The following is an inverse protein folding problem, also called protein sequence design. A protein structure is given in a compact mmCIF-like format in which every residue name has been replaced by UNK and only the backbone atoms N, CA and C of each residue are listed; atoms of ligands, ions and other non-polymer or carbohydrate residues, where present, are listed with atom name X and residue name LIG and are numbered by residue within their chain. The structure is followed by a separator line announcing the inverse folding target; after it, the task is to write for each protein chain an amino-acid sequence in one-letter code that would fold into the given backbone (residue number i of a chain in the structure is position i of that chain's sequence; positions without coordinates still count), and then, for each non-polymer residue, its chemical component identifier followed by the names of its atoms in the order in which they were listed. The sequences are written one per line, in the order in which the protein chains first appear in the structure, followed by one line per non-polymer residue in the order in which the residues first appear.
data_IF_127028859712
#
_entry.id   IF_127028859712
#
_cell.length_a   1.000
_cell.length_b   1.000
_cell.length_c   1.000
_cell.angle_alpha   90.00
_cell.angle_beta   90.00
_cell.angle_gamma   90.00
#
_symmetry.space_group_name_H-M   'P 1'
#
loop_
_entity.id
_entity.type
_entity.pdbx_description
1 polymer ?
#
# COMPACT_ATOMS: atom_id res chain seq x y z
N UNK A 1 12.09 6.99 38.53
CA UNK A 1 10.81 7.62 39.05
C UNK A 1 9.69 7.66 38.42
N UNK A 2 8.20 6.54 38.18
CA UNK A 2 7.16 6.13 37.57
C UNK A 2 6.15 7.17 38.41
N UNK A 3 6.11 7.93 37.52
CA UNK A 3 4.22 9.07 37.53
C UNK A 3 3.85 8.52 37.03
N UNK A 4 3.21 8.22 38.03
CA UNK A 4 1.53 7.15 38.04
C UNK A 4 0.28 8.12 37.97
N UNK A 5 -0.22 8.56 36.76
CA UNK A 5 -1.38 9.35 37.02
C UNK A 5 -2.61 9.12 37.32
N UNK A 6 -2.59 9.54 38.45
CA UNK A 6 -3.89 9.37 39.57
C UNK A 6 -5.15 10.45 39.47
N UNK A 7 -5.95 10.34 38.40
CA UNK A 7 -7.12 11.26 38.37
C UNK A 7 -7.64 11.59 39.58
N UNK A 8 -7.70 12.32 40.14
CA UNK A 8 -8.56 12.89 41.23
C UNK A 8 -9.97 13.81 40.62
N UNK A 9 -11.12 13.97 40.55
CA UNK A 9 -12.38 13.98 40.58
C UNK A 9 -12.16 15.36 42.00
N UNK A 10 -12.72 15.79 41.65
CA UNK A 10 -12.88 16.73 42.90
C UNK A 10 -14.61 17.25 41.93
N UNK A 11 -15.43 17.02 42.63
CA UNK A 11 -16.95 17.23 42.92
C UNK A 11 -17.35 19.07 43.70
N UNK A 12 -16.85 20.06 42.93
CA UNK A 12 -17.80 21.28 43.19
C UNK A 12 -19.22 21.54 42.68
N UNK A 13 -20.04 21.72 43.27
CA UNK A 13 -21.47 21.80 42.14
C UNK A 13 -21.22 23.55 41.71
N UNK A 14 -22.04 22.93 40.60
CA UNK A 14 -22.95 23.95 39.74
C UNK A 14 -23.62 23.66 39.16
N UNK A 15 -24.83 23.73 39.36
CA UNK A 15 -26.03 23.00 38.44
C UNK A 15 -26.24 23.95 37.17
N UNK A 16 -25.60 23.55 36.30
CA UNK A 16 -25.92 23.87 35.04
C UNK A 16 -26.01 22.37 34.27
N UNK A 17 -27.27 22.34 33.87
CA UNK A 17 -27.94 20.98 33.24
C UNK A 17 -27.23 21.07 31.94
N UNK A 18 -25.79 20.39 31.76
CA UNK A 18 -24.88 19.76 30.85
C UNK A 18 -26.02 19.27 30.04
N UNK A 19 -26.95 19.35 28.81
CA UNK A 19 -27.43 18.84 27.60
C UNK A 19 -26.35 17.86 26.68
N UNK A 20 -26.38 17.14 27.18
CA UNK A 20 -25.52 15.53 26.17
C UNK A 20 -25.83 15.51 24.91
N UNK A 21 -25.14 16.85 24.06
CA UNK A 21 -25.55 16.98 22.96
C UNK A 21 -25.00 15.60 22.34
N UNK A 22 -25.08 14.19 22.87
CA UNK A 22 -24.23 13.38 22.19
C UNK A 22 -25.51 12.66 20.85
N UNK A 23 -25.36 13.03 19.77
CA UNK A 23 -26.41 12.92 19.02
C UNK A 23 -25.77 11.89 17.87
N UNK A 24 -26.43 10.49 17.90
CA UNK A 24 -26.68 9.88 16.76
C UNK A 24 -26.93 9.88 14.94
N UNK A 25 -26.73 10.25 13.80
CA UNK A 25 -26.50 10.74 12.90
C UNK A 25 -26.50 9.19 12.10
N UNK A 26 -27.33 9.65 10.71
CA UNK A 26 -27.67 8.61 10.02
C UNK A 26 -26.39 8.84 9.21
N UNK A 27 -25.96 7.71 8.65
CA UNK A 27 -24.38 7.50 7.90
C UNK A 27 -24.73 8.25 6.67
N UNK A 28 -25.27 8.35 5.94
CA UNK A 28 -25.15 9.68 4.88
C UNK A 28 -24.65 11.13 5.50
N UNK A 29 -25.02 11.27 6.53
CA UNK A 29 -24.40 12.89 7.23
C UNK A 29 -22.97 12.97 7.35
N UNK A 30 -22.01 11.68 7.18
CA UNK A 30 -20.54 11.48 7.02
C UNK A 30 -19.85 12.39 6.51
N UNK A 31 -20.24 13.03 4.83
CA UNK A 31 -19.67 13.73 4.72
C UNK A 31 -19.47 15.32 4.85
N UNK A 32 -20.90 15.53 5.42
CA UNK A 32 -21.18 16.91 5.91
C UNK A 32 -20.40 17.52 8.03
N UNK A 33 -20.55 16.08 8.30
CA UNK A 33 -19.84 15.72 9.55
C UNK A 33 -18.47 16.03 9.54
N UNK A 34 -17.59 15.21 8.59
CA UNK A 34 -16.73 15.06 8.51
C UNK A 34 -15.80 16.57 8.20
N UNK A 35 -16.65 17.40 6.88
CA UNK A 35 -16.12 18.30 6.67
C UNK A 35 -16.71 19.63 7.50
N UNK A 36 -17.56 19.63 8.70
CA UNK A 36 -18.08 20.54 9.70
C UNK A 36 -16.71 21.20 9.90
N UNK A 37 -16.70 23.11 9.98
CA UNK A 37 -15.78 23.29 10.74
C UNK A 37 -15.62 23.18 12.35
N UNK A 38 -16.16 23.04 12.94
CA UNK A 38 -16.33 22.92 14.16
C UNK A 38 -15.66 21.01 14.78
N UNK A 39 -15.64 20.33 13.77
CA UNK A 39 -15.10 18.85 13.95
C UNK A 39 -13.50 19.38 14.22
N UNK A 40 -13.24 19.94 15.23
CA UNK A 40 -11.64 19.78 15.36
C UNK A 40 -10.84 18.16 15.81
N UNK A 41 -11.83 17.40 16.54
CA UNK A 41 -11.04 16.01 16.83
C UNK A 41 -12.15 14.43 16.12
N UNK A 42 -11.62 14.28 14.86
CA UNK A 42 -13.03 12.74 14.49
C UNK A 42 -11.77 11.62 14.82
N UNK A 43 -12.83 10.38 14.65
CA UNK A 43 -12.21 9.03 15.15
C UNK A 43 -12.83 7.98 13.66
N UNK A 44 -12.26 7.60 12.81
CA UNK A 44 -13.16 6.23 11.93
C UNK A 44 -12.61 5.51 11.95
N UNK A 45 -13.51 4.31 11.79
CA UNK A 45 -12.99 2.97 11.87
C UNK A 45 -14.31 2.39 10.53
N UNK A 46 -13.10 1.93 9.60
CA UNK A 46 -13.66 1.35 8.38
C UNK A 46 -14.46 -0.59 8.82
N UNK A 47 -15.78 -0.39 8.16
CA UNK A 47 -16.32 -1.79 8.23
C UNK A 47 -16.15 -2.66 6.94
N UNK A 48 -15.26 -1.74 6.11
CA UNK A 48 -15.13 -2.21 4.70
C UNK A 48 -13.37 -3.08 4.86
N UNK A 49 -13.94 -4.25 3.75
CA UNK A 49 -11.93 -4.92 3.81
C UNK A 49 -11.43 -4.32 2.39
N UNK A 50 -12.34 -3.44 1.50
CA UNK A 50 -11.77 -3.53 0.43
C UNK A 50 -10.80 -2.08 0.30
N UNK A 51 -9.31 -2.40 -0.21
CA UNK A 51 -8.36 -1.51 -0.11
C UNK A 51 -8.70 -0.32 -0.94
N UNK A 52 -9.33 -0.16 -2.12
CA UNK A 52 -10.21 1.13 -2.82
C UNK A 52 -10.81 1.85 -2.15
N UNK A 53 -11.87 1.36 -1.18
CA UNK A 53 -12.57 1.97 -0.24
C UNK A 53 -11.96 2.89 0.74
N UNK A 54 -10.97 1.98 1.28
CA UNK A 54 -10.46 2.45 2.75
C UNK A 54 -9.75 3.74 2.40
N UNK A 55 -9.00 3.24 1.15
CA UNK A 55 -7.67 4.67 0.70
C UNK A 55 -8.61 5.91 -0.12
N UNK A 56 -10.22 5.25 -0.48
CA UNK A 56 -10.77 6.50 -1.42
C UNK A 56 -11.20 7.71 0.13
N UNK A 57 -11.71 6.94 1.25
CA UNK A 57 -12.07 7.63 2.95
C UNK A 57 -11.02 8.23 2.92
N UNK A 58 -10.02 7.51 3.15
CA UNK A 58 -8.84 8.42 3.67
C UNK A 58 -8.29 10.09 3.05
N UNK A 59 -8.74 9.77 1.47
CA UNK A 59 -8.30 10.70 0.61
C UNK A 59 -9.33 11.51 0.78
N UNK A 60 -10.83 11.42 1.02
CA UNK A 60 -11.81 12.34 1.08
C UNK A 60 -11.26 13.22 2.82
N UNK A 61 -11.23 12.33 3.87
CA UNK A 61 -10.72 13.13 5.09
C UNK A 61 -9.67 13.77 4.95
N UNK A 62 -8.93 13.72 4.06
CA UNK A 62 -7.61 14.11 3.69
C UNK A 62 -7.80 15.93 3.25
N UNK A 63 -8.35 16.04 2.51
CA UNK A 63 -9.49 16.81 1.26
C UNK A 63 -10.39 17.63 1.83
N UNK A 64 -11.10 17.28 2.72
CA UNK A 64 -11.97 17.72 3.05
C UNK A 64 -12.94 17.82 4.54
N UNK A 65 -12.03 17.36 5.59
CA UNK A 65 -12.05 17.70 6.73
C UNK A 65 -11.10 19.34 7.76
N UNK A 66 -11.58 19.61 8.33
CA UNK A 66 -10.97 21.36 8.58
C UNK A 66 -9.43 20.88 8.75
N UNK A 67 -8.97 22.27 8.41
CA UNK A 67 -7.81 22.61 8.40
C UNK A 67 -6.87 22.71 9.91
N UNK A 68 -7.73 22.66 10.99
CA UNK A 68 -7.29 22.85 12.51
C UNK A 68 -7.20 21.32 13.28
N UNK A 69 -8.17 20.83 12.19
CA UNK A 69 -8.48 19.45 12.82
C UNK A 69 -7.45 18.16 13.04
N UNK A 70 -7.80 17.40 13.59
CA UNK A 70 -6.85 16.32 14.04
C UNK A 70 -8.26 14.53 13.74
N UNK A 71 -7.31 13.84 12.52
CA UNK A 71 -8.69 12.53 12.57
C UNK A 71 -7.52 11.27 12.93
N UNK A 72 -8.52 10.50 13.15
CA UNK A 72 -8.00 9.02 13.23
C UNK A 72 -8.90 8.40 12.05
N UNK A 73 -8.58 7.41 11.41
CA UNK A 73 -8.79 6.77 10.45
C UNK A 73 -7.86 5.17 10.58
N UNK A 74 -8.94 4.28 11.25
CA UNK A 74 -8.09 2.57 11.27
C UNK A 74 -8.99 1.76 10.39
N UNK A 75 -8.41 1.21 9.46
CA UNK A 75 -8.93 0.24 8.60
C UNK A 75 -8.13 -1.32 8.38
N UNK A 76 -8.60 -2.45 8.10
CA UNK A 76 -7.92 -3.53 7.96
C UNK A 76 -8.50 -3.96 5.97
N UNK A 77 -7.77 -4.51 5.51
CA UNK A 77 -7.58 -4.60 4.14
C UNK A 77 -7.52 -5.85 3.73
N UNK A 78 -8.55 -6.88 3.09
CA UNK A 78 -8.25 -8.28 2.77
C UNK A 78 -6.88 -7.99 1.68
N UNK A 79 -6.47 -9.34 1.27
CA UNK A 79 -5.05 -9.27 0.65
C UNK A 79 -4.98 -8.39 -0.20
N UNK A 80 -4.23 -7.56 -0.25
CA UNK A 80 -3.76 -6.65 -1.64
C UNK A 80 -2.34 -6.25 -1.30
N UNK A 81 -1.64 -6.20 -2.88
CA UNK A 81 -0.12 -4.98 -2.28
C UNK A 81 -0.69 -3.92 -2.71
N UNK A 82 -0.21 -3.11 -1.97
CA UNK A 82 0.03 -1.52 -2.16
C UNK A 82 1.44 -0.67 -2.34
N UNK A 83 1.62 -0.26 -2.99
CA UNK A 83 2.79 0.21 -3.92
C UNK A 83 2.52 1.95 -4.01
N UNK A 84 3.40 2.55 -3.43
CA UNK A 84 3.55 4.29 -3.37
C UNK A 84 3.28 4.79 -4.68
N UNK A 85 3.19 5.83 -4.76
CA UNK A 85 2.94 6.63 -5.96
C UNK A 85 3.74 6.89 -6.73
N UNK A 86 5.08 6.77 -6.85
CA UNK A 86 5.95 7.11 -7.71
C UNK A 86 6.56 5.64 -7.78
N UNK A 87 6.43 4.87 -7.49
CA UNK A 87 7.10 3.54 -8.10
C UNK A 87 6.54 2.54 -8.88
N UNK A 88 7.33 1.46 -9.58
CA UNK A 88 7.53 0.79 -10.37
C UNK A 88 7.21 -0.05 -10.44
N UNK A 89 5.48 -0.60 -11.16
CA UNK A 89 4.90 -1.98 -10.44
C UNK A 89 5.80 -3.30 -10.76
N UNK A 90 6.52 -3.21 -11.81
CA UNK A 90 7.22 -4.24 -12.63
C UNK A 90 8.61 -4.58 -11.60
N UNK A 91 9.13 -3.67 -10.97
CA UNK A 91 10.14 -3.53 -10.12
C UNK A 91 9.97 -3.68 -8.97
N UNK A 92 8.66 -3.50 -8.26
CA UNK A 92 8.03 -3.85 -7.03
C UNK A 92 7.84 -5.32 -6.44
N UNK A 93 6.62 -5.64 -7.61
CA UNK A 93 5.68 -6.59 -7.45
C UNK A 93 6.21 -7.33 -8.56
N UNK A 94 5.38 -9.05 -7.84
CA UNK A 94 5.32 -9.90 -9.21
C UNK A 94 3.64 -10.10 -9.26
N UNK A 95 3.48 -9.39 -10.44
CA UNK A 95 2.85 -9.39 -10.91
C UNK A 95 1.10 -9.98 -11.97
N UNK A 96 2.34 -11.91 -12.06
CA UNK A 96 1.59 -12.63 -12.38
C UNK A 96 0.73 -13.26 -11.08
N UNK A 97 1.65 -12.92 -9.73
CA UNK A 97 0.64 -13.09 -8.71
C UNK A 97 -0.05 -12.29 -8.16
N UNK A 98 -0.46 -11.51 -8.68
CA UNK A 98 -1.62 -10.35 -8.09
C UNK A 98 -2.63 -9.95 -9.56
N UNK A 99 -3.00 -11.47 -10.26
CA UNK A 99 -3.76 -11.30 -11.74
C UNK A 99 -5.34 -11.24 -11.27
N UNK A 100 -5.50 -10.29 -10.47
CA UNK A 100 -7.25 -9.79 -10.28
C UNK A 100 -7.87 -8.95 -11.12
N UNK A 101 -6.97 -8.09 -11.45
CA UNK A 101 -6.97 -6.76 -11.80
C UNK A 101 -7.14 -6.66 -13.38
N UNK A 102 -6.31 -7.51 -13.95
CA UNK A 102 -6.52 -7.30 -15.75
C UNK A 102 -7.26 -9.03 -16.45
N UNK A 103 -7.75 -9.56 -15.72
CA UNK A 103 -8.69 -10.65 -16.25
C UNK A 103 -10.02 -10.36 -15.75
N UNK A 104 -11.80 -10.07 -16.52
CA UNK A 104 -12.39 -9.92 -16.36
C UNK A 104 -12.74 -11.23 -15.44
N UNK A 105 -13.62 -11.72 -14.67
CA UNK A 105 -14.50 -12.58 -14.15
C UNK A 105 -12.92 -13.46 -13.43
N UNK A 106 -11.85 -13.17 -13.31
CA UNK A 106 -10.56 -13.75 -12.42
C UNK A 106 -11.00 -13.73 -11.08
N UNK A 107 -11.77 -12.78 -10.61
CA UNK A 107 -11.52 -12.48 -8.87
C UNK A 107 -11.98 -13.82 -8.39
N UNK A 108 -11.21 -14.43 -7.56
CA UNK A 108 -11.68 -14.97 -6.26
C UNK A 108 -11.63 -14.04 -5.13
N UNK A 109 -12.87 -14.33 -4.59
CA UNK A 109 -12.75 -13.36 -3.16
C UNK A 109 -11.61 -12.97 -2.32
N UNK A 110 -10.56 -14.76 -2.34
CA UNK A 110 -9.32 -14.63 -1.30
C UNK A 110 -8.28 -14.02 -2.33
N UNK A 111 -8.47 -13.22 -3.68
CA UNK A 111 -6.99 -13.23 -3.92
C UNK A 111 -6.25 -12.30 -4.41
N UNK A 112 -5.57 -11.62 -3.53
CA UNK A 112 -4.64 -10.40 -3.49
C UNK A 112 -5.09 -9.38 -4.71
N UNK A 113 -5.42 -8.41 -4.53
CA UNK A 113 -5.31 -7.50 -5.04
C UNK A 113 -4.39 -5.96 -5.21
N UNK A 114 -4.06 -5.67 -6.50
CA UNK A 114 -3.03 -4.72 -6.50
C UNK A 114 -3.88 -3.19 -6.68
N UNK A 115 -2.93 -2.35 -5.50
CA UNK A 115 -3.34 -0.95 -5.67
C UNK A 115 -2.04 0.24 -5.55
N UNK A 116 -2.64 0.96 -6.34
CA UNK A 116 -1.28 2.10 -5.81
C UNK A 116 -1.83 3.06 -5.36
N UNK A 117 -1.27 3.62 -3.85
CA UNK A 117 -1.77 4.75 -3.40
C UNK A 117 -1.34 5.89 -3.50
N UNK A 118 -1.71 7.03 -3.15
CA UNK A 118 -1.54 8.45 -3.14
C UNK A 118 -0.21 9.38 -2.31
N UNK A 119 0.08 8.24 -1.26
CA UNK A 119 1.50 8.80 -0.41
C UNK A 119 2.45 8.22 -1.67
N UNK A 120 3.52 8.63 -0.68
CA UNK A 120 5.03 8.02 -1.23
C UNK A 120 5.36 6.93 -0.64
N UNK A 121 6.22 6.55 -0.59
CA UNK A 121 7.24 5.38 -0.20
C UNK A 121 7.33 4.25 -0.66
N UNK A 122 7.53 2.82 0.02
CA UNK A 122 7.51 1.69 -0.80
C UNK A 122 6.65 0.80 -0.48
N UNK A 123 6.77 -0.59 -1.83
CA UNK A 123 5.93 -1.48 -1.37
C UNK A 123 5.56 -2.05 -0.27
N UNK A 124 4.15 -2.92 -0.01
CA UNK A 124 3.51 -3.25 1.47
C UNK A 124 2.66 -4.26 0.74
N UNK A 125 2.65 -5.70 1.53
CA UNK A 125 1.34 -6.45 1.37
C UNK A 125 0.74 -6.16 2.89
N UNK A 126 -1.07 -6.28 2.48
CA UNK A 126 -1.93 -6.47 3.68
C UNK A 126 -2.93 -7.61 3.59
N UNK A 127 -3.01 -8.13 4.87
CA UNK A 127 -4.26 -8.89 4.94
C UNK A 127 -4.85 -8.51 6.68
N UNK A 128 -5.46 -9.27 6.56
CA UNK A 128 -6.30 -9.56 7.46
C UNK A 128 -5.93 -9.42 9.32
N UNK A 129 -4.48 -9.68 9.09
CA UNK A 129 -3.65 -9.37 10.45
C UNK A 129 -3.06 -8.20 10.39
N UNK A 130 -2.80 -7.28 9.35
CA UNK A 130 -2.33 -6.58 9.43
C UNK A 130 -3.34 -4.47 9.13
N UNK A 131 -3.54 -4.58 10.62
CA UNK A 131 -3.89 -2.87 11.03
C UNK A 131 -3.16 -1.99 10.40
N UNK A 132 -3.96 -0.80 9.33
CA UNK A 132 -3.91 0.38 9.02
C UNK A 132 -4.02 1.43 9.58
N UNK A 133 -3.23 2.33 10.28
CA UNK A 133 -3.43 3.67 10.98
C UNK A 133 -3.29 4.89 10.23
N UNK A 134 -4.40 5.52 9.94
CA UNK A 134 -3.85 7.16 9.33
C UNK A 134 -4.03 8.08 10.36
N UNK A 135 -3.01 8.95 10.20
CA UNK A 135 -3.58 10.54 11.08
C UNK A 135 -3.22 11.46 10.28
N UNK A 136 -4.55 12.66 10.68
CA UNK A 136 -4.35 13.69 9.49
C UNK A 136 -4.06 14.50 10.89
N UNK A 137 -3.63 15.80 10.52
CA UNK A 137 -3.50 16.82 10.97
C UNK A 137 -2.47 17.82 10.32
N UNK A 138 -2.59 18.92 11.27
CA UNK A 138 -2.53 20.36 11.19
C UNK A 138 -0.97 20.38 10.13
N UNK A 139 -0.55 20.62 9.14
CA UNK A 139 0.87 20.13 8.77
C UNK A 139 2.02 21.05 9.63
N UNK A 140 1.55 22.28 10.22
CA UNK A 140 2.71 22.81 11.28
C UNK A 140 2.75 22.19 12.61
N UNK A 141 1.89 20.92 12.83
CA UNK A 141 2.20 20.23 14.08
C UNK A 141 2.76 18.49 13.68
N UNK A 142 2.94 18.42 12.55
CA UNK A 142 3.25 17.11 11.90
C UNK A 142 5.16 17.09 11.95
N UNK A 143 4.81 16.15 12.81
CA UNK A 143 6.78 15.52 12.67
C UNK A 143 6.35 14.16 12.33
N UNK A 144 7.13 13.62 11.57
CA UNK A 144 7.27 11.93 11.28
C UNK A 144 6.95 10.58 12.47
N UNK A 145 7.93 11.12 13.70
CA UNK A 145 7.80 10.08 14.63
C UNK A 145 6.69 10.19 15.79
N UNK A 146 6.00 11.38 15.76
CA UNK A 146 4.78 11.82 16.59
C UNK A 146 3.68 10.44 16.66
N UNK A 147 3.18 10.33 15.45
CA UNK A 147 2.46 9.36 15.57
C UNK A 147 2.55 7.63 15.19
N UNK A 148 4.03 7.58 14.83
CA UNK A 148 4.96 6.38 15.40
C UNK A 148 4.82 5.78 16.60
N UNK A 149 5.41 6.61 17.12
CA UNK A 149 5.18 6.99 18.91
C UNK A 149 4.35 6.53 19.53
N UNK A 150 2.73 7.23 18.92
CA UNK A 150 1.74 6.99 19.55
C UNK A 150 1.42 5.27 19.41
N UNK A 151 1.54 4.69 18.31
CA UNK A 151 1.39 3.55 17.92
C UNK A 151 2.47 2.83 18.56
N UNK A 152 3.69 2.98 19.10
CA UNK A 152 4.58 2.13 19.82
C UNK A 152 3.95 2.04 21.51
N UNK A 153 3.11 4.23 22.03
CA UNK A 153 2.61 3.49 23.46
C UNK A 153 1.40 2.62 23.52
N UNK A 154 0.77 2.65 22.34
CA UNK A 154 -0.07 1.42 22.49
C UNK A 154 0.12 0.58 22.43
N UNK A 155 1.11 0.20 21.71
CA UNK A 155 1.87 -1.54 21.56
C UNK A 155 2.03 -1.78 23.10
N UNK A 156 2.93 -0.89 23.81
CA UNK A 156 3.74 -1.13 25.08
C UNK A 156 2.02 -1.78 25.80
N UNK A 157 0.97 -0.69 25.95
CA UNK A 157 -0.47 -1.23 26.76
C UNK A 157 -0.60 -2.78 26.40
N UNK A 158 -0.36 -2.74 25.39
CA UNK A 158 -0.82 -4.10 24.94
C UNK A 158 0.07 -5.31 25.02
N UNK A 159 1.42 -4.76 25.64
CA UNK A 159 2.32 -6.23 26.10
C UNK A 159 3.87 -6.03 25.64
N UNK A 160 3.50 -5.51 24.02
CA UNK A 160 4.51 -5.47 23.07
C UNK A 160 5.82 -4.64 24.10
N UNK A 161 6.24 -4.16 25.19
CA UNK A 161 6.97 -3.51 25.44
C UNK A 161 8.70 -3.29 24.94
N UNK A 162 8.82 -3.96 23.54
CA UNK A 162 10.10 -4.08 23.10
C UNK A 162 10.47 -3.68 21.70
N UNK A 163 9.15 -3.25 21.62
CA UNK A 163 8.48 -1.72 20.05
C UNK A 163 9.45 -0.36 20.55
N UNK A 164 9.74 -0.05 19.25
CA UNK A 164 10.17 1.41 18.94
C UNK A 164 10.55 1.72 17.79
N UNK A 165 10.52 3.32 17.78
CA UNK A 165 10.57 4.10 16.19
C UNK A 165 12.23 4.15 16.34
N UNK A 166 12.40 3.77 15.17
CA UNK A 166 13.82 3.85 14.46
C UNK A 166 14.49 4.64 13.25
N UNK A 167 15.83 4.88 13.18
CA UNK A 167 16.13 6.45 12.49
C UNK A 167 15.33 6.40 11.07
N UNK A 168 15.00 5.22 10.51
CA UNK A 168 13.96 5.57 9.23
C UNK A 168 12.42 5.80 9.17
N UNK A 169 11.93 6.16 10.62
CA UNK A 169 10.54 6.10 11.48
C UNK A 169 9.91 4.70 11.14
N UNK A 170 9.93 3.70 11.20
CA UNK A 170 9.80 2.38 10.99
C UNK A 170 9.25 2.14 12.04
N UNK A 171 8.43 1.48 12.69
CA UNK A 171 8.27 0.61 14.36
C UNK A 171 8.93 -0.75 14.04
N UNK A 172 9.83 -1.26 14.78
CA UNK A 172 10.55 -2.00 14.89
C UNK A 172 10.02 -3.10 16.29
N UNK A 173 10.44 -4.22 16.15
CA UNK A 173 10.76 -5.23 17.33
C UNK A 173 11.61 -5.85 17.78
N UNK A 174 12.36 -6.02 18.55
CA UNK A 174 13.41 -6.59 19.10
C UNK A 174 13.03 -7.71 20.42
N UNK A 175 12.97 -9.19 19.57
CA UNK A 175 12.62 -9.93 20.92
C UNK A 175 13.98 -9.93 21.57
N UNK A 176 13.73 -10.65 22.92
CA UNK A 176 15.18 -11.05 23.95
C UNK A 176 15.70 -11.91 23.31
N UNK A 177 16.92 -12.18 23.37
CA UNK A 177 17.90 -13.53 22.73
C UNK A 177 17.22 -14.72 23.11
N UNK A 178 16.47 -14.60 24.55
CA UNK A 178 15.84 -16.14 24.62
C UNK A 178 14.86 -16.63 24.20
N UNK A 179 13.90 -15.45 23.06
CA UNK A 179 12.77 -15.72 21.81
C UNK A 179 13.08 -16.10 20.58
N UNK A 180 14.87 -16.33 20.45
CA UNK A 180 15.12 -16.34 19.46
C UNK A 180 15.36 -17.83 19.08
N UNK A 181 14.39 -18.46 17.95
CA UNK A 181 14.69 -19.63 18.02
C UNK A 181 15.71 -20.78 17.13
N UNK A 182 15.95 -19.76 16.23
CA UNK A 182 17.07 -19.79 15.03
C UNK A 182 18.44 -18.28 15.46
N UNK A 183 19.44 -18.77 15.89
CA UNK A 183 20.46 -17.76 16.10
C UNK A 183 21.35 -17.41 15.00
N UNK A 184 20.88 -17.68 13.61
CA UNK A 184 20.72 -16.59 12.52
C UNK A 184 19.55 -15.45 11.83
N UNK A 185 18.40 -15.68 12.87
CA UNK A 185 17.53 -14.85 12.52
C UNK A 185 17.98 -13.32 12.49
N UNK A 186 17.17 -12.32 12.21
CA UNK A 186 17.85 -10.80 12.73
C UNK A 186 17.31 -10.74 13.76
N UNK A 187 17.83 -9.82 14.90
CA UNK A 187 17.76 -9.87 16.17
C UNK A 187 16.20 -8.32 15.84
N UNK A 188 16.51 -8.15 15.27
CA UNK A 188 15.47 -6.93 14.82
C UNK A 188 14.36 -6.98 13.48
N UNK A 189 13.22 -6.60 14.03
CA UNK A 189 12.18 -7.19 13.03
C UNK A 189 11.13 -5.68 12.25
N UNK A 190 10.92 -5.19 11.44
CA UNK A 190 10.06 -4.20 10.89
C UNK A 190 8.66 -4.63 11.53
N UNK A 191 7.84 -4.46 12.37
CA UNK A 191 6.48 -4.15 12.30
C UNK A 191 5.56 -3.19 11.71
N UNK A 192 5.83 -2.19 11.43
CA UNK A 192 5.13 -1.10 11.15
C UNK A 192 5.99 -0.36 9.71
N UNK A 193 5.46 -0.17 8.64
CA UNK A 193 5.66 0.79 7.90
C UNK A 193 5.06 1.80 7.72
N UNK A 194 5.93 2.92 7.84
CA UNK A 194 5.66 4.33 7.32
C UNK A 194 4.95 5.24 6.20
N UNK A 195 4.00 6.08 5.62
CA UNK A 195 3.91 7.05 4.56
C UNK A 195 3.73 8.13 5.11
N UNK A 196 3.70 8.93 3.62
CA UNK A 196 3.45 10.19 4.13
C UNK A 196 3.03 11.10 2.91
N UNK A 197 1.83 12.23 3.22
CA UNK A 197 1.42 13.09 2.26
C UNK A 197 1.10 14.35 2.73
N UNK A 198 1.64 15.15 2.21
CA UNK A 198 1.90 16.37 2.66
C UNK A 198 1.07 17.29 1.69
N UNK A 199 0.22 17.61 2.66
CA UNK A 199 -0.71 19.31 1.06
C UNK A 199 -0.64 20.60 1.74
N UNK A 200 -1.16 21.53 1.68
CA UNK A 200 -0.70 23.19 1.38
C UNK A 200 -0.67 23.27 3.17
N UNK A 201 -2.07 22.45 3.88
CA UNK A 201 -2.42 22.76 5.41
C UNK A 201 -2.29 21.77 6.19
N UNK A 202 -1.69 20.78 5.33
CA UNK A 202 -2.41 19.09 6.23
C UNK A 202 -1.18 18.50 5.93
N UNK A 203 -1.38 17.11 6.47
CA UNK A 203 -0.25 16.05 6.85
C UNK A 203 -1.01 15.01 7.17
N UNK A 204 -1.05 13.93 6.32
CA UNK A 204 -1.46 12.22 6.37
C UNK A 204 0.00 11.93 7.04
N UNK A 205 -0.23 11.20 7.96
CA UNK A 205 0.61 10.10 7.82
C UNK A 205 0.16 8.55 8.43
N UNK A 206 0.05 7.78 7.37
CA UNK A 206 -0.50 6.60 7.35
C UNK A 206 0.83 5.39 7.74
N UNK A 207 0.52 4.62 8.36
CA UNK A 207 1.14 3.36 8.55
C UNK A 207 0.48 1.84 8.48
N UNK A 208 0.91 0.81 8.30
CA UNK A 208 0.72 -0.57 8.55
C UNK A 208 0.98 -1.23 10.00
N UNK A 209 0.27 -1.83 10.67
CA UNK A 209 1.07 -3.05 11.73
C UNK A 209 0.80 -4.15 11.67
N UNK A 210 1.73 -5.13 11.64
CA UNK A 210 1.43 -6.29 11.30
C UNK A 210 1.63 -6.50 12.40
N UNK A 211 0.04 -7.07 13.03
CA UNK A 211 -0.05 -7.24 14.30
C UNK A 211 -0.59 -8.97 14.33
N UNK A 212 -0.94 -10.02 13.29
CA UNK A 212 -0.46 -11.14 13.26
C UNK A 212 -1.66 -11.86 12.52
N UNK A 213 -0.63 -11.22 11.01
CA UNK A 213 -0.91 -11.81 9.43
C UNK A 213 -0.28 -13.44 9.48
N UNK A 214 -1.58 -13.94 8.76
CA UNK A 214 -1.09 -15.43 8.72
C UNK A 214 -0.12 -15.64 7.00
N UNK A 215 0.50 -14.19 6.28
CA UNK A 215 0.83 -14.61 4.94
C UNK A 215 2.35 -14.04 5.27
N UNK A 216 2.91 -13.72 6.65
CA UNK A 216 3.90 -12.81 6.90
C UNK A 216 4.97 -13.57 6.23
N UNK A 217 5.47 -14.91 6.02
CA UNK A 217 6.49 -16.11 5.29
C UNK A 217 6.24 -15.79 3.54
N UNK A 218 5.21 -15.09 3.09
CA UNK A 218 4.71 -15.59 2.28
C UNK A 218 4.66 -14.46 1.22
N UNK A 219 4.79 -13.30 2.19
CA UNK A 219 5.23 -11.89 1.25
C UNK A 219 6.32 -11.60 0.01
N UNK A 220 7.18 -12.50 0.06
CA UNK A 220 8.11 -12.62 -0.98
C UNK A 220 7.27 -13.12 -2.00
N UNK A 221 6.61 -13.95 -2.14
CA UNK A 221 5.68 -14.47 -3.44
C UNK A 221 4.86 -12.82 -4.29
N UNK A 222 4.67 -11.92 -3.42
CA UNK A 222 4.07 -10.93 -4.19
C UNK A 222 5.24 -9.76 -4.02
N UNK A 223 6.17 -9.42 -3.46
CA UNK A 223 6.82 -8.45 -3.48
C UNK A 223 8.29 -8.75 -4.06
N UNK A 224 8.63 -9.66 -4.84
CA UNK A 224 9.50 -10.04 -5.70
C UNK A 224 9.35 -10.41 -7.37
N UNK A 225 9.47 -9.10 -8.11
CA UNK A 225 9.74 -8.82 -9.26
C UNK A 225 10.64 -9.74 -9.88
N UNK A 226 9.77 -10.88 -10.39
CA UNK A 226 10.65 -11.45 -11.46
C UNK A 226 11.90 -10.84 -12.78
N UNK A 227 11.47 -9.44 -12.86
CA UNK A 227 12.06 -8.39 -13.91
C UNK A 227 12.80 -7.56 -12.75
N UNK A 228 13.05 -8.10 -12.21
CA UNK A 228 14.33 -6.94 -11.05
C UNK A 228 15.38 -7.07 -11.76
N UNK A 229 15.96 -7.87 -12.23
CA UNK A 229 17.14 -8.04 -12.40
C UNK A 229 17.19 -7.82 -14.14
N UNK A 230 16.14 -7.07 -14.36
CA UNK A 230 16.67 -6.68 -15.75
C UNK A 230 16.12 -5.46 -16.22
N UNK A 231 15.48 -4.61 -15.26
CA UNK A 231 15.02 -3.53 -15.10
C UNK A 231 15.89 -2.01 -14.60
N UNK A 232 15.93 -1.22 -15.06
CA UNK A 232 17.11 0.31 -14.48
C UNK A 232 15.55 1.00 -14.50
N UNK A 233 14.79 1.48 -13.23
CA UNK A 233 13.51 2.42 -13.10
C UNK A 233 14.32 3.89 -12.24
N UNK A 234 13.92 4.95 -12.49
CA UNK A 234 13.65 6.17 -12.28
C UNK A 234 12.45 5.92 -11.26
N UNK A 235 12.71 6.54 -9.74
CA UNK A 235 11.61 6.39 -9.18
C UNK A 235 12.25 5.76 -7.54
N UNK A 236 11.03 5.45 -6.48
CA UNK A 236 11.52 5.34 -5.53
C UNK A 236 11.05 3.46 -5.76
N UNK A 237 12.94 3.14 -4.90
CA UNK A 237 12.47 1.91 -4.32
C UNK A 237 12.01 1.66 -3.34
N UNK A 238 11.37 0.10 -2.84
CA UNK A 238 11.24 -0.98 -1.87
C UNK A 238 12.62 -0.55 -0.84
N UNK A 239 12.47 -0.43 0.45
CA UNK A 239 14.05 -0.72 1.26
C UNK A 239 13.44 -2.39 1.84
N UNK A 240 13.78 -3.53 1.54
CA UNK A 240 13.40 -4.37 2.35
C UNK A 240 13.97 -4.42 3.26
N UNK A 241 13.35 -5.56 4.67
CA UNK A 241 13.50 -5.38 5.73
C UNK A 241 12.80 -6.22 6.46
N UNK A 242 13.17 -7.28 7.16
CA UNK A 242 13.21 -8.51 7.86
C UNK A 242 11.91 -8.42 8.23
N UNK A 243 10.93 -8.74 8.54
CA UNK A 243 9.46 -8.71 9.16
C UNK A 243 9.04 -9.11 10.47
N UNK A 244 8.23 -9.33 11.46
CA UNK A 244 8.02 -9.86 11.86
C UNK A 244 6.24 -9.79 12.36
N UNK A 245 5.30 -10.36 12.79
CA UNK A 245 4.96 -10.09 14.07
C UNK A 245 4.58 -9.24 15.25
N UNK A 246 3.61 -8.94 15.83
CA UNK A 246 3.50 -8.11 16.89
C UNK A 246 2.85 -9.33 18.26
N UNK A 247 1.73 -10.25 17.50
CA UNK A 247 1.96 -11.20 18.38
C UNK A 247 2.96 -12.09 18.83
N UNK A 248 3.87 -12.66 18.07
CA UNK A 248 5.07 -13.15 18.40
C UNK A 248 5.63 -12.78 20.10
N UNK A 249 5.55 -11.56 20.20
CA UNK A 249 6.62 -10.81 21.12
C UNK A 249 5.38 -10.64 22.35
N UNK A 250 4.36 -11.09 22.14
CA UNK A 250 3.15 -11.25 23.68
C UNK A 250 2.47 -12.59 23.40
N UNK A 251 3.77 -13.78 23.22
CA UNK A 251 3.21 -15.04 23.34
C UNK A 251 2.90 -15.26 25.14
N UNK A 252 3.42 -14.48 25.86
CA UNK A 252 3.34 -14.93 27.59
C UNK A 252 1.52 -14.26 27.99
N UNK A 253 1.53 -13.60 26.63
CA UNK A 253 0.15 -12.49 27.15
C UNK A 253 -1.20 -13.00 26.12
N UNK A 254 -2.59 -12.94 26.18
CA UNK A 254 -3.55 -12.94 25.81
C UNK A 254 -3.58 -11.73 24.42
N UNK A 255 -3.23 -11.88 23.62
CA UNK A 255 -3.25 -11.63 22.08
C UNK A 255 -4.34 -10.84 21.72
N UNK A 256 -4.92 -9.68 21.26
CA UNK A 256 -6.15 -9.52 21.06
C UNK A 256 -5.25 -7.92 19.70
N UNK A 257 -6.23 -7.92 18.83
CA UNK A 257 -5.95 -6.96 17.39
C UNK A 257 -7.13 -5.78 18.19
N UNK A 258 -8.40 -6.41 18.81
CA UNK A 258 -9.30 -5.21 19.22
C UNK A 258 -8.74 -4.83 20.10
N UNK A 259 -7.60 -5.48 21.18
CA UNK A 259 -7.24 -4.58 22.41
C UNK A 259 -6.17 -3.74 21.74
N UNK A 260 -5.52 -4.31 20.88
CA UNK A 260 -4.46 -3.20 20.04
C UNK A 260 -5.34 -2.01 19.33
N UNK A 261 -6.27 -2.04 19.07
CA UNK A 261 -6.89 -0.94 17.64
C UNK A 261 -7.29 -0.41 19.24
N UNK A 262 -7.97 -0.70 20.29
CA UNK A 262 -8.60 0.31 21.49
C UNK A 262 -7.74 1.16 21.96
N UNK A 263 -6.26 0.76 22.32
CA UNK A 263 -5.21 1.30 22.97
C UNK A 263 -4.45 2.80 21.69
N UNK A 264 -4.76 2.13 20.40
CA UNK A 264 -4.49 2.97 19.73
C UNK A 264 -5.64 4.50 19.73
N UNK A 265 -6.55 4.41 19.80
CA UNK A 265 -7.77 4.88 19.83
C UNK A 265 -7.71 5.73 21.13
N UNK A 266 -7.10 5.71 22.63
CA UNK A 266 -6.96 6.07 23.49
C UNK A 266 -5.70 6.60 23.87
N UNK A 267 -4.59 6.24 22.76
CA UNK A 267 -3.41 7.28 22.95
C UNK A 267 -3.59 7.98 22.02
N UNK A 268 -4.24 8.35 20.73
CA UNK A 268 -4.92 9.76 20.10
C UNK A 268 -5.76 10.47 20.71
N UNK A 269 -6.56 9.76 21.95
CA UNK A 269 -7.36 10.77 22.62
C UNK A 269 -6.70 11.40 23.22
N UNK A 270 -5.65 10.37 23.82
CA UNK A 270 -4.57 11.29 25.24
C UNK A 270 -3.76 12.44 24.13
N UNK A 271 -3.19 12.43 23.23
CA UNK A 271 -2.53 12.93 22.36
C UNK A 271 -2.89 14.26 21.97
N UNK A 272 -4.24 14.32 21.12
CA UNK A 272 -4.98 15.26 21.08
C UNK A 272 -5.67 16.02 22.20
N UNK A 273 -5.91 15.79 23.19
CA UNK A 273 -6.92 15.88 24.36
C UNK A 273 -8.58 15.85 24.02
N UNK A 274 -8.68 14.73 23.25
CA UNK A 274 -10.13 14.46 22.35
C UNK A 274 -11.08 14.19 23.63
N UNK A 275 -12.30 14.90 23.61
CA UNK A 275 -13.17 14.46 24.83
C UNK A 275 -13.64 13.80 24.47
N UNK A 276 -13.84 12.91 25.97
CA UNK A 276 -14.51 11.59 26.33
C UNK A 276 -15.74 11.02 26.02
N UNK A 277 -16.45 11.79 25.69
CA UNK A 277 -17.63 11.16 24.60
C UNK A 277 -17.39 10.56 23.48
N UNK A 278 -16.10 10.99 22.53
CA UNK A 278 -15.47 10.49 21.33
C UNK A 278 -15.10 9.19 21.72
N UNK A 279 -14.36 8.79 22.37
CA UNK A 279 -13.64 7.67 23.27
C UNK A 279 -14.68 6.81 23.27
N UNK A 280 -15.79 6.89 24.08
CA UNK A 280 -16.87 6.15 24.56
C UNK A 280 -17.41 5.75 23.53
N UNK A 281 -17.55 6.59 22.24
CA UNK A 281 -18.17 6.00 20.98
C UNK A 281 -17.64 5.43 20.56
N UNK A 282 -16.42 5.56 19.91
CA UNK A 282 -15.32 5.31 19.23
C UNK A 282 -15.05 3.57 19.24
N UNK A 283 -14.97 3.53 21.24
CA UNK A 283 -15.02 1.96 21.05
C UNK A 283 -16.36 1.04 21.00
N UNK A 284 -17.53 1.66 20.91
CA UNK A 284 -19.18 0.64 20.97
C UNK A 284 -19.26 0.83 19.67
N UNK A 285 -18.91 1.67 18.50
CA UNK A 285 -19.38 2.18 17.16
C UNK A 285 -18.57 0.95 16.10
N UNK A 286 -17.57 0.03 16.44
CA UNK A 286 -17.18 -1.23 15.77
C UNK A 286 -17.83 -2.56 16.25
N UNK A 287 -17.83 -2.54 17.98
CA UNK A 287 -18.48 -3.69 17.90
C UNK A 287 -19.96 -3.74 18.56
N UNK A 288 -21.09 -2.95 18.90
CA UNK A 288 -22.13 -3.29 18.98
C UNK A 288 -23.35 -2.32 18.37
N UNK A 289 -22.87 -1.21 17.97
CA UNK A 289 -23.41 -0.11 17.51
C UNK A 289 -23.10 0.77 16.04
N UNK A 290 -23.06 0.25 14.83
CA UNK A 290 -22.14 0.78 13.84
C UNK A 290 -23.17 1.76 13.47
N UNK A 291 -22.35 3.32 13.48
CA UNK A 291 -22.77 4.55 13.20
C UNK A 291 -22.02 5.48 13.16
N UNK A 292 -22.46 7.24 13.20
CA UNK A 292 -22.04 8.50 13.21
C UNK A 292 -22.32 8.57 14.14
N UNK A 293 -21.66 9.76 15.31
CA UNK A 293 -22.00 10.15 16.06
C UNK A 293 -20.91 11.57 16.50
N UNK A 294 -21.31 12.66 16.59
CA UNK A 294 -21.02 13.59 16.94
C UNK A 294 -21.43 14.65 18.38
N UNK A 295 -20.41 15.06 19.23
CA UNK A 295 -20.56 16.60 19.92
C UNK A 295 -20.40 17.32 19.19
N UNK A 296 -20.04 19.31 19.66
CA UNK A 296 -19.69 20.12 19.39
C UNK A 296 -18.18 20.14 18.30
N UNK A 297 -17.69 19.25 18.79
CA UNK A 297 -15.56 19.65 18.51
C UNK A 297 -15.57 18.41 18.19
N UNK A 298 -16.75 17.31 18.40
CA UNK A 298 -15.84 16.39 17.86
C UNK A 298 -16.83 15.07 17.11
N UNK A 299 -16.25 14.49 16.22
CA UNK A 299 -16.94 12.77 15.35
C UNK A 299 -16.16 11.67 15.73
N UNK A 300 -17.33 10.91 15.77
CA UNK A 300 -16.66 9.14 15.96
C UNK A 300 -17.45 8.09 15.63
N UNK A 301 -17.27 7.55 14.66
CA UNK A 301 -18.46 6.50 14.19
C UNK A 301 -17.42 5.27 12.85
N UNK A 302 -18.52 4.89 12.32
CA UNK A 302 -17.90 3.58 11.37
C UNK A 302 -17.91 4.10 10.04
N UNK A 303 -17.25 3.10 8.83
CA UNK A 303 -17.36 4.15 7.68
C UNK A 303 -16.95 3.07 6.94
N UNK A 304 -17.47 2.78 5.64
CA UNK A 304 -17.20 2.15 4.30
C UNK A 304 -17.70 1.93 3.15
N UNK A 305 -18.65 0.43 2.88
CA UNK A 305 -18.63 0.48 1.44
C UNK A 305 -20.11 1.43 1.31
N UNK A 306 -20.92 2.07 2.04
CA UNK A 306 -21.61 2.63 2.04
C UNK A 306 -21.25 4.17 1.40
N UNK A 307 -20.60 4.73 2.53
CA UNK A 307 -19.58 6.00 1.71
C UNK A 307 -19.49 5.89 0.37
N UNK A 308 -18.44 4.83 -0.18
CA UNK A 308 -17.90 4.47 -0.92
C UNK A 308 -19.43 4.88 -2.19
N UNK A 309 -20.78 3.98 -2.23
CA UNK A 309 -21.71 4.38 -2.59
C UNK A 309 -22.27 5.89 -2.93
N UNK A 310 -22.50 6.43 -1.80
CA UNK A 310 -23.17 7.35 -1.20
C UNK A 310 -22.66 8.93 -1.73
N UNK A 311 -21.31 9.10 -1.32
CA UNK A 311 -20.82 10.48 -1.38
C UNK A 311 -19.84 10.34 -2.62
N UNK A 312 -20.32 10.95 -3.64
CA UNK A 312 -19.91 10.78 -4.83
C UNK A 312 -18.41 11.00 -4.67
N UNK A 313 -17.70 11.86 -4.59
CA UNK A 313 -15.77 11.95 -4.14
C UNK A 313 -15.47 11.09 -4.07
N UNK A 314 -15.68 10.21 -2.72
CA UNK A 314 -15.31 8.71 -2.57
C UNK A 314 -15.44 7.99 -3.39
N UNK A 315 -16.91 7.79 -4.28
CA UNK A 315 -16.54 7.29 -5.27
C UNK A 315 -15.97 6.92 -6.33
N UNK A 316 -15.66 8.63 -6.93
CA UNK A 316 -14.93 8.91 -7.75
C UNK A 316 -13.57 8.27 -7.76
N UNK A 317 -13.10 8.67 -5.94
CA UNK A 317 -11.94 8.55 -5.42
C UNK A 317 -11.62 6.94 -5.80
N UNK A 318 -12.90 6.02 -5.81
CA UNK A 318 -12.67 4.66 -5.87
C UNK A 318 -12.64 4.35 -7.53
N UNK A 319 -13.06 4.58 -8.34
CA UNK A 319 -12.92 4.76 -9.64
C UNK A 319 -11.83 4.80 -10.18
N UNK A 320 -11.14 6.38 -9.83
CA UNK A 320 -9.41 6.32 -10.09
C UNK A 320 -8.64 5.00 -9.49
N UNK A 321 -8.75 4.71 -8.31
CA UNK A 321 -8.17 3.61 -8.01
C UNK A 321 -8.41 2.56 -8.35
N UNK A 322 -8.99 2.11 -8.98
CA UNK A 322 -9.04 0.76 -9.63
C UNK A 322 -9.03 0.91 -11.32
N UNK A 323 -8.77 2.17 -12.10
CA UNK A 323 -8.72 2.22 -13.28
C UNK A 323 -6.84 1.58 -13.52
N UNK A 324 -6.75 1.27 -14.99
CA UNK A 324 -5.19 0.57 -14.88
C UNK A 324 -4.24 1.95 -15.78
N UNK A 325 -4.98 2.53 -15.78
CA UNK A 325 -4.37 4.03 -16.01
C UNK A 325 -3.57 5.05 -14.20
N UNK A 326 -4.55 4.96 -13.36
CA UNK A 326 -3.88 4.95 -12.42
C UNK A 326 -2.77 3.93 -11.98
N UNK A 327 -3.32 2.61 -11.73
CA UNK A 327 -2.27 1.65 -11.35
C UNK A 327 -1.43 1.42 -12.17
N UNK A 328 -0.93 1.62 -13.21
CA UNK A 328 -0.01 1.49 -14.16
C UNK A 328 0.55 2.71 -14.51
N UNK A 329 0.15 3.41 -15.30
CA UNK A 329 0.23 4.66 -16.24
C UNK A 329 1.38 5.80 -15.83
N UNK A 330 1.19 6.01 -14.29
CA UNK A 330 1.62 6.88 -13.05
C UNK A 330 3.16 6.17 -13.07
N UNK A 331 3.62 5.09 -13.75
CA UNK A 331 5.11 4.68 -13.51
C UNK A 331 6.21 5.28 -13.83
N UNK A 332 6.89 5.89 -12.99
CA UNK A 332 8.06 6.76 -13.93
C UNK A 332 8.89 5.84 -15.17
N UNK A 333 9.53 6.83 -16.07
CA UNK A 333 10.28 6.42 -17.09
C UNK A 333 11.25 4.80 -16.15
N UNK A 334 11.47 3.99 -17.00
CA UNK A 334 12.06 3.01 -16.46
C UNK A 334 12.70 1.82 -18.50
N UNK A 335 13.78 1.70 -18.19
CA UNK A 335 14.29 0.72 -19.28
C UNK A 335 14.06 -1.10 -18.75
N UNK A 336 14.11 -1.77 -19.52
CA UNK A 336 14.38 -3.32 -19.59
C UNK A 336 15.04 -3.59 -20.67
N UNK A 337 15.91 -4.48 -20.20
CA UNK A 337 16.82 -5.04 -20.96
C UNK A 337 17.30 -6.51 -20.61
N UNK A 338 17.48 -7.20 -21.36
CA UNK A 338 18.02 -8.54 -21.37
C UNK A 338 19.99 -8.57 -21.71
N UNK A 339 20.19 -7.64 -22.07
CA UNK A 339 21.95 -8.12 -21.98
C UNK A 339 22.47 -6.38 -21.39
N UNK A 340 23.87 -6.33 -20.80
CA UNK A 340 24.28 -5.01 -19.83
C UNK A 340 24.36 -3.84 -21.15
N UNK A 341 23.99 -2.51 -20.65
CA UNK A 341 23.69 -1.36 -21.44
C UNK A 341 24.45 -0.32 -20.76
N UNK A 342 25.25 0.74 -21.55
CA UNK A 342 26.00 1.52 -21.47
C UNK A 342 25.89 2.40 -20.02
N UNK A 343 24.26 2.62 -20.20
CA UNK A 343 23.43 3.40 -18.81
C UNK A 343 23.10 2.09 -18.04
N UNK A 344 23.51 0.97 -17.98
CA UNK A 344 23.12 -0.04 -16.95
C UNK A 344 24.13 -1.12 -17.32
N UNK A 345 25.71 -1.34 -16.36
CA UNK A 345 26.38 -2.58 -17.02
C UNK A 345 25.97 -3.40 -15.89
N UNK A 346 25.63 -4.12 -15.29
CA UNK A 346 24.62 -4.69 -14.38
C UNK A 346 24.82 -6.56 -15.69
N UNK A 347 25.16 -7.39 -14.71
CA UNK A 347 25.04 -8.59 -15.34
C UNK A 347 23.75 -8.77 -15.35
N UNK A 348 23.09 -9.26 -16.75
CA UNK A 348 21.79 -10.06 -16.38
C UNK A 348 21.92 -11.60 -16.30
N UNK A 349 20.54 -11.98 -15.78
CA UNK A 349 20.75 -13.47 -15.92
C UNK A 349 20.38 -14.31 -17.11
N UNK A 350 20.71 -15.59 -17.09
CA UNK A 350 20.50 -16.17 -18.46
C UNK A 350 19.46 -16.19 -19.18
N UNK A 351 19.45 -16.46 -20.24
CA UNK A 351 18.57 -16.34 -21.23
C UNK A 351 18.28 -18.03 -21.17
N UNK A 352 16.99 -18.48 -21.54
CA UNK A 352 16.55 -19.52 -21.41
C UNK A 352 16.94 -20.33 -22.63
N UNK A 353 17.56 -21.40 -22.48
CA UNK A 353 18.14 -22.40 -23.26
C UNK A 353 17.26 -22.85 -24.77
N UNK A 354 15.88 -22.52 -24.52
CA UNK A 354 15.11 -22.14 -25.84
C UNK A 354 15.11 -21.10 -26.62
N UNK A 355 15.79 -20.10 -26.56
CA UNK A 355 16.04 -18.72 -27.36
C UNK A 355 17.56 -19.15 -27.45
N UNK A 356 18.29 -18.20 -28.73
CA UNK A 356 19.44 -18.03 -29.22
C UNK A 356 20.38 -16.95 -28.11
N UNK A 357 21.20 -17.41 -28.43
CA UNK A 357 21.77 -16.81 -27.29
C UNK A 357 22.42 -15.43 -28.01
N UNK A 358 22.39 -15.14 -29.13
CA UNK A 358 22.25 -13.31 -29.99
C UNK A 358 21.17 -13.13 -29.36
N UNK A 359 19.88 -13.53 -28.72
CA UNK A 359 18.55 -12.93 -28.43
C UNK A 359 19.16 -11.58 -27.87
N UNK A 360 18.51 -10.60 -27.94
CA UNK A 360 18.61 -9.33 -27.09
C UNK A 360 16.94 -8.69 -27.21
N UNK A 361 16.72 -8.19 -26.45
CA UNK A 361 15.74 -7.37 -25.81
C UNK A 361 15.91 -6.16 -25.16
N UNK A 362 15.55 -4.99 -25.40
CA UNK A 362 15.99 -3.57 -24.84
C UNK A 362 14.46 -2.89 -25.25
N UNK A 363 13.42 -2.29 -24.26
CA UNK A 363 12.36 -1.60 -23.65
C UNK A 363 12.91 -0.44 -23.16
N UNK A 364 11.86 0.80 -23.71
CA UNK A 364 12.54 1.60 -22.50
C UNK A 364 10.69 2.56 -22.51
N UNK A 365 9.99 2.41 -21.41
CA UNK A 365 9.10 2.48 -21.33
C UNK A 365 8.56 4.21 -20.80
N UNK A 366 7.60 4.81 -20.61
CA UNK A 366 7.29 6.44 -20.29
C UNK A 366 5.84 6.11 -20.13
N UNK A 367 5.24 6.67 -18.88
CA UNK A 367 4.02 6.38 -18.69
C UNK A 367 2.91 5.14 -18.85
N UNK A 368 3.46 3.63 -18.58
CA UNK A 368 3.42 2.75 -19.06
C UNK A 368 3.36 2.42 -20.44
N UNK A 369 3.40 2.89 -21.83
CA UNK A 369 3.80 2.70 -22.58
C UNK A 369 5.49 3.05 -23.40
N UNK A 370 5.59 2.05 -24.46
CA UNK A 370 6.66 1.40 -25.04
C UNK A 370 7.12 3.02 -25.80
N UNK A 371 8.33 3.28 -25.69
CA UNK A 371 8.71 4.65 -26.28
C UNK A 371 9.60 4.45 -27.63
N UNK A 372 10.63 3.26 -27.57
CA UNK A 372 12.08 2.68 -27.66
C UNK A 372 11.75 1.45 -27.43
N UNK A 373 12.67 0.57 -28.71
CA UNK A 373 12.79 -0.67 -28.87
C UNK A 373 13.77 -1.34 -29.66
N UNK A 374 14.44 -2.48 -28.89
CA UNK A 374 15.22 -2.74 -29.77
C UNK A 374 15.53 -4.13 -29.17
N UNK A 375 14.55 -5.20 -30.07
CA UNK A 375 14.38 -6.86 -29.91
C UNK A 375 14.69 -7.50 -31.63
N UNK A 376 15.80 -7.93 -31.33
CA UNK A 376 16.25 -8.87 -32.10
C UNK A 376 16.77 -10.69 -31.70
N UNK A 377 16.62 -11.65 -32.55
CA UNK A 377 17.00 -12.71 -32.19
C UNK A 377 18.34 -13.45 -33.01
N UNK A 378 18.37 -12.88 -33.91
CA UNK A 378 19.79 -12.91 -35.23
C UNK A 378 20.94 -12.65 -34.65
N UNK A 379 22.34 -13.33 -34.86
CA UNK A 379 23.20 -13.36 -34.50
C UNK A 379 23.84 -12.21 -35.94
N UNK A 380 23.69 -12.17 -37.09
CA UNK A 380 23.87 -11.45 -38.00
C UNK A 380 23.80 -9.86 -37.58
N UNK A 381 24.82 -9.50 -38.03
CA UNK A 381 24.25 -7.95 -37.10
C UNK A 381 22.96 -6.85 -37.99
N UNK A 382 23.12 -7.25 -39.77
CA UNK A 382 22.65 -6.30 -40.72
C UNK A 382 21.19 -6.80 -40.25
N UNK A 383 20.74 -8.27 -40.16
CA UNK A 383 19.19 -8.99 -39.77
C UNK A 383 18.80 -8.48 -38.79
N UNK A 384 19.50 -8.63 -37.40
CA UNK A 384 19.32 -7.89 -35.88
C UNK A 384 18.51 -6.72 -36.15
N UNK A 385 19.61 -5.71 -36.96
CA UNK A 385 18.84 -3.86 -36.91
C UNK A 385 17.77 -4.27 -37.63
N UNK A 386 17.27 -4.65 -39.01
CA UNK A 386 16.60 -4.88 -39.48
C UNK A 386 15.00 -5.61 -38.31
N UNK A 387 15.42 -6.61 -37.73
CA UNK A 387 14.06 -7.08 -37.02
C UNK A 387 13.82 -5.94 -35.87
N UNK A 388 15.04 -5.60 -35.20
CA UNK A 388 15.00 -4.21 -34.20
C UNK A 388 13.72 -3.51 -34.73
N UNK A 389 13.79 -3.08 -36.16
CA UNK A 389 13.34 -1.89 -36.73
C UNK A 389 11.80 -2.30 -37.27
N UNK A 390 11.40 -3.19 -37.33
CA UNK A 390 10.67 -4.03 -37.36
C UNK A 390 9.33 -4.19 -36.44
N UNK A 391 9.96 -5.05 -35.79
CA UNK A 391 9.31 -5.12 -33.95
C UNK A 391 9.44 -3.75 -33.48
N UNK A 392 9.80 -2.36 -33.56
CA UNK A 392 9.76 -1.45 -33.00
C UNK A 392 8.65 -0.52 -33.59
N UNK A 393 8.28 -0.67 -35.21
CA UNK A 393 7.09 -0.25 -35.39
C UNK A 393 5.51 -1.16 -35.38
N UNK A 394 6.11 -1.89 -34.27
CA UNK A 394 4.38 -2.57 -34.67
C UNK A 394 4.33 -2.49 -32.73
N UNK A 395 5.07 -2.89 -31.93
CA UNK A 395 4.82 -2.17 -30.44
C UNK A 395 5.08 -1.07 -29.51
N UNK A 396 5.14 0.08 -30.71
CA UNK A 396 5.89 1.44 -30.72
C UNK A 396 4.07 2.33 -29.70
N UNK A 397 4.12 2.65 -28.73
CA UNK A 397 2.94 2.87 -28.02
C UNK A 397 2.34 2.26 -27.65
N UNK A 398 2.35 0.56 -27.47
CA UNK A 398 1.92 -0.12 -26.69
C UNK A 398 2.08 0.19 -25.12
N UNK A 399 0.91 0.15 -24.31
CA UNK A 399 0.93 -0.18 -23.12
C UNK A 399 1.03 -1.20 -22.33
N UNK A 400 2.30 -1.15 -21.65
CA UNK A 400 2.97 -2.43 -21.21
C UNK A 400 1.66 -3.43 -20.44
N UNK A 401 1.02 -3.00 -19.83
CA UNK A 401 -0.20 -3.69 -18.55
C UNK A 401 -1.51 -4.28 -19.23
N UNK A 402 -1.57 -3.87 -20.65
CA UNK A 402 -2.29 -3.87 -21.35
C UNK A 402 -1.54 -5.09 -22.58
N UNK A 403 -0.73 -5.62 -22.79
CA UNK A 403 0.34 -6.53 -23.67
C UNK A 403 -0.21 -7.85 -22.82
N UNK A 404 -0.43 -8.78 -23.07
CA UNK A 404 -0.61 -10.37 -22.89
C UNK A 404 0.66 -11.05 -23.43
N UNK A 405 0.55 -12.29 -23.26
CA UNK A 405 1.37 -13.50 -24.13
C UNK A 405 1.29 -13.52 -25.47
N UNK A 406 -0.37 -14.22 -25.63
CA UNK A 406 -0.47 -13.63 -26.89
C UNK A 406 -0.08 -12.64 -27.41
N UNK A 407 -0.98 -11.63 -26.85
CA UNK A 407 -0.61 -10.43 -27.27
C UNK A 407 0.87 -10.29 -28.14
N UNK A 408 1.58 -10.40 -27.02
CA UNK A 408 3.15 -10.45 -27.31
C UNK A 408 3.58 -11.29 -28.48
N UNK A 409 3.19 -12.75 -28.39
CA UNK A 409 3.33 -13.56 -29.94
C UNK A 409 3.08 -12.62 -30.95
N UNK A 410 1.44 -12.42 -31.25
CA UNK A 410 1.27 -11.73 -32.58
C UNK A 410 1.84 -10.31 -32.55
N UNK A 411 2.45 -9.54 -31.93
CA UNK A 411 3.53 -8.60 -32.34
C UNK A 411 4.81 -8.91 -32.61
N UNK A 412 5.37 -10.17 -32.04
CA UNK A 412 6.82 -10.81 -32.11
C UNK A 412 6.82 -11.27 -33.72
N UNK A 413 5.49 -11.69 -33.86
CA UNK A 413 5.13 -12.90 -35.50
C UNK A 413 5.66 -11.53 -36.75
N UNK A 414 4.53 -10.52 -36.26
CA UNK A 414 4.56 -9.66 -37.32
C UNK A 414 5.48 -9.17 -37.32
N UNK A 415 6.55 -8.40 -36.36
CA UNK A 415 7.85 -7.77 -36.24
C UNK A 415 9.27 -8.83 -36.48
N UNK A 416 9.00 -10.20 -36.37
CA UNK A 416 10.16 -11.15 -36.74
C UNK A 416 9.93 -11.83 -38.20
N UNK A 417 8.79 -12.18 -38.46
CA UNK A 417 8.67 -12.87 -40.10
C UNK A 417 9.44 -12.43 -40.88
N UNK A 418 9.33 -13.60 -41.75
CA UNK A 418 10.14 -13.21 -42.64
C UNK A 418 12.08 -12.90 -42.95
N UNK A 419 12.08 -13.17 -41.85
CA UNK A 419 13.88 -13.37 -41.43
C UNK A 419 14.58 -14.30 -41.33
N UNK A 420 15.37 -14.97 -41.63
CA UNK A 420 16.37 -15.70 -41.56
C UNK A 420 16.79 -16.58 -40.45
N UNK A 421 16.09 -17.77 -40.49
CA UNK A 421 16.68 -18.22 -38.89
C UNK A 421 15.67 -17.70 -37.70
N UNK A 422 14.28 -17.34 -37.87
CA UNK A 422 13.53 -17.20 -36.60
C UNK A 422 12.36 -18.55 -36.87
N UNK A 423 12.15 -19.27 -36.39
CA UNK A 423 11.11 -20.41 -36.92
C UNK A 423 9.99 -19.78 -35.79
N UNK A 424 8.63 -19.62 -35.70
CA UNK A 424 7.57 -19.58 -35.19
C UNK A 424 7.60 -20.27 -33.61
N UNK A 425 8.52 -21.45 -32.97
CA UNK A 425 8.66 -21.71 -31.55
C UNK A 425 9.72 -20.95 -31.19
N UNK A 426 10.23 -20.02 -31.70
CA UNK A 426 11.55 -18.97 -30.68
C UNK A 426 10.97 -17.65 -30.55
N UNK A 427 9.65 -17.78 -31.56
CA UNK A 427 8.73 -16.59 -31.12
C UNK A 427 7.78 -16.35 -30.45
N UNK A 428 7.18 -17.69 -30.10
CA UNK A 428 6.78 -18.11 -28.56
C UNK A 428 6.89 -18.07 -27.70
N UNK A 429 8.06 -18.83 -27.59
CA UNK A 429 9.38 -19.29 -26.33
C UNK A 429 9.70 -17.42 -26.40
N UNK A 430 10.02 -16.56 -26.80
CA UNK A 430 10.53 -14.85 -26.47
C UNK A 430 9.39 -14.21 -26.15
N UNK A 431 8.19 -14.89 -26.47
CA UNK A 431 6.73 -14.01 -25.93
C UNK A 431 6.46 -14.30 -24.50
N UNK A 432 6.91 -15.92 -24.86
CA UNK A 432 6.68 -16.17 -22.88
C UNK A 432 7.64 -15.78 -21.91
N UNK A 433 8.93 -15.60 -22.49
CA UNK A 433 10.02 -15.22 -21.96
C UNK A 433 9.69 -13.85 -21.68
N UNK A 434 9.26 -13.29 -22.54
CA UNK A 434 9.02 -11.83 -22.34
C UNK A 434 8.04 -11.63 -21.50
N UNK A 435 6.35 -11.99 -21.61
CA UNK A 435 5.36 -11.47 -20.62
C UNK A 435 5.66 -12.16 -19.28
N UNK A 436 6.39 -13.79 -18.94
CA UNK A 436 6.91 -14.06 -17.89
C UNK A 436 7.44 -13.16 -16.99
N UNK A 437 8.23 -11.84 -17.56
CA UNK A 437 9.10 -11.05 -17.27
C UNK A 437 7.97 -10.18 -16.50
N UNK A 438 7.78 -9.59 -17.54
CA UNK A 438 6.33 -7.88 -17.63
C UNK A 438 5.86 -8.29 -17.16
N UNK A 439 5.14 -9.50 -16.94
CA UNK A 439 3.71 -9.93 -16.49
C UNK A 439 2.56 -9.60 -17.83
N UNK A 440 2.83 -9.78 -18.98
CA UNK A 440 2.11 -10.16 -19.84
C UNK A 440 1.75 -11.83 -19.12
N UNK A 441 0.12 -12.06 -19.36
CA UNK A 441 -0.42 -13.23 -19.12
C UNK A 441 -0.53 -14.40 -20.54
#
# INVERSE_FOLDING_TARGET
MLATCRLRLALRGSSAQWRRFNSSYPVHRFAELASRPSSRHQIYQSLSTDPYVNLSIEHFLLENAPADSSVLFLYINRPCVVIGRNQNPWLETDLRALDNDRRPGAGRDDAAVFVRRRSGGGAVFHDEGNLNYSVISPRTSFTRDKHAEMLVRALHRAGAVNTSVNERHDIVITPGEELRNDPNEPPTRKISGSAFKLTRHRALHHGTCLLDSPNIHDLGRFLRSPARGYIQAKGVESVRSPVGNVSRAMADSFFSMQGVVENVIEQFVCLYGVHSDALLRARRAHALEPGIFAGDTWVSGTVGELQGEQEADIGKGIAELRSLEWKYTQTPQFTFSTYPIEGDPRERPPLPSSLPASTRAFLRFKHGAIIESNISVSADEAAASEQATRVHEVINGQKLHEITVERWAEMLQEGLAGTDGVNETGVQDLALYLGGLLGGH
#
